data_IF_995866231860
#
_entry.id   IF_995866231860
#
_cell.length_a   1.000
_cell.length_b   1.000
_cell.length_c   1.000
_cell.angle_alpha   90.00
_cell.angle_beta   90.00
_cell.angle_gamma   90.00
#
_symmetry.space_group_name_H-M   'P 1'
#
loop_
_entity.id
_entity.type
_entity.pdbx_description
1 polymer ?
#
# COMPACT_ATOMS: atom_id res chain seq x y z
N UNK A 1 -6.71 -46.89 -3.18
CA UNK A 1 -6.66 -46.09 -2.00
C UNK A 1 -6.78 -44.79 -2.88
N UNK A 2 -7.92 -44.22 -2.58
CA UNK A 2 -8.28 -43.60 -3.33
C UNK A 2 -8.71 -42.11 -2.85
N UNK A 3 -7.51 -40.49 -3.03
CA UNK A 3 -8.16 -39.64 -2.67
C UNK A 3 -8.98 -39.08 -3.13
N UNK A 4 -10.23 -38.97 -2.40
CA UNK A 4 -11.39 -38.33 -2.85
C UNK A 4 -10.84 -36.80 -2.46
N UNK A 5 -11.53 -35.65 -3.38
CA UNK A 5 -11.06 -34.40 -3.60
C UNK A 5 -12.12 -34.12 -3.06
N UNK A 6 -11.89 -33.63 -1.90
CA UNK A 6 -13.25 -32.63 -0.72
C UNK A 6 -13.42 -31.11 -2.13
N UNK A 7 -14.22 -30.96 -2.59
CA UNK A 7 -14.84 -29.98 -3.03
C UNK A 7 -15.63 -29.21 -2.67
N UNK A 8 -14.38 -28.15 -1.59
CA UNK A 8 -15.43 -27.22 -0.75
C UNK A 8 -16.52 -26.45 -2.02
N UNK A 9 -17.62 -26.45 -1.48
CA UNK A 9 -18.54 -25.70 -2.05
C UNK A 9 -18.62 -24.37 -1.28
N UNK A 10 -17.73 -23.48 -1.22
CA UNK A 10 -17.91 -22.37 -0.56
C UNK A 10 -19.59 -21.34 -1.16
N UNK A 11 -20.48 -22.36 -0.01
CA UNK A 11 -21.92 -21.07 -0.38
C UNK A 11 -21.52 -19.73 -0.77
N UNK A 12 -22.30 -19.36 -1.75
CA UNK A 12 -22.25 -17.88 -2.24
C UNK A 12 -23.12 -17.53 -1.37
N UNK A 13 -23.08 -17.07 0.16
CA UNK A 13 -24.32 -16.61 0.50
C UNK A 13 -24.38 -15.26 0.72
N UNK A 14 -24.87 -14.16 0.45
CA UNK A 14 -25.39 -12.80 0.31
C UNK A 14 -25.11 -12.20 1.28
N UNK A 15 -23.42 -12.05 1.62
CA UNK A 15 -22.86 -11.28 2.38
C UNK A 15 -23.28 -9.60 1.38
N UNK A 16 -23.88 -8.71 2.36
CA UNK A 16 -23.97 -7.56 1.96
C UNK A 16 -22.39 -6.42 1.53
N UNK A 17 -22.76 -6.06 0.73
CA UNK A 17 -21.77 -5.51 -0.34
C UNK A 17 -20.76 -4.68 0.86
N UNK A 18 -19.39 -5.56 1.26
CA UNK A 18 -18.62 -4.74 2.06
C UNK A 18 -18.58 -3.00 1.98
N UNK A 19 -18.67 -2.49 2.63
CA UNK A 19 -18.76 -1.24 2.45
C UNK A 19 -17.14 -0.31 3.03
N UNK A 20 -16.34 -1.18 2.04
CA UNK A 20 -14.69 -0.83 2.06
C UNK A 20 -15.20 0.69 1.20
N UNK A 21 -16.10 1.48 0.77
CA UNK A 21 -15.90 2.63 0.04
C UNK A 21 -16.38 3.74 0.90
N UNK A 22 -17.11 3.37 2.56
CA UNK A 22 -17.48 4.33 3.04
C UNK A 22 -16.55 4.15 4.38
N UNK A 23 -15.50 4.78 4.33
CA UNK A 23 -14.60 5.91 4.92
C UNK A 23 -15.21 7.26 5.05
N UNK A 24 -15.34 7.81 6.54
CA UNK A 24 -16.24 9.53 6.25
C UNK A 24 -14.85 10.20 5.56
N UNK A 25 -15.09 10.91 4.86
CA UNK A 25 -14.36 12.03 4.35
C UNK A 25 -13.91 12.94 5.42
N UNK A 26 -12.69 13.04 5.35
CA UNK A 26 -11.99 13.29 6.92
C UNK A 26 -12.33 15.08 6.98
N UNK A 27 -13.04 15.40 7.50
CA UNK A 27 -13.03 16.70 7.56
C UNK A 27 -12.15 16.96 9.06
N UNK A 28 -10.99 17.45 8.30
CA UNK A 28 -10.12 18.77 9.22
C UNK A 28 -11.06 19.24 9.75
N UNK A 29 -11.54 19.19 10.99
CA UNK A 29 -11.86 20.02 11.83
C UNK A 29 -11.12 21.68 11.94
N UNK A 30 -11.86 22.37 10.97
CA UNK A 30 -11.29 24.10 11.47
C UNK A 30 -11.10 24.06 12.69
N UNK A 31 -9.58 24.27 13.06
CA UNK A 31 -9.72 24.61 14.77
C UNK A 31 -10.81 25.33 15.32
N UNK A 32 -10.88 24.63 16.60
CA UNK A 32 -11.67 26.09 17.81
C UNK A 32 -9.93 25.81 18.88
N UNK A 33 -9.80 27.36 18.66
CA UNK A 33 -9.05 27.80 19.38
C UNK A 33 -7.75 27.29 20.36
N UNK A 34 -7.04 26.09 20.34
CA UNK A 34 -6.42 25.37 21.00
C UNK A 34 -4.52 26.52 20.95
N UNK A 35 -3.86 26.64 21.67
CA UNK A 35 -2.23 27.25 21.51
C UNK A 35 -1.32 26.54 20.92
N UNK A 36 -0.90 26.98 19.82
CA UNK A 36 0.09 26.88 19.19
C UNK A 36 1.02 25.64 19.42
N UNK A 37 0.45 24.57 19.79
CA UNK A 37 1.40 23.35 20.17
C UNK A 37 2.18 23.03 18.57
N UNK A 38 3.39 23.06 18.54
CA UNK A 38 4.08 22.27 17.33
C UNK A 38 3.56 21.44 16.26
N UNK A 39 3.25 21.33 15.49
CA UNK A 39 3.03 20.31 14.76
C UNK A 39 3.41 18.69 14.70
N UNK A 40 4.59 19.16 15.26
CA UNK A 40 5.95 17.76 15.51
C UNK A 40 6.73 18.16 16.63
N UNK A 41 6.99 17.05 17.00
CA UNK A 41 8.10 16.65 18.21
C UNK A 41 9.25 16.09 17.94
N UNK A 42 10.08 16.15 18.20
CA UNK A 42 11.18 15.03 17.96
C UNK A 42 11.41 14.75 19.78
N UNK A 43 11.59 13.49 19.77
CA UNK A 43 11.21 12.34 20.53
C UNK A 43 13.21 12.22 21.13
N UNK A 44 13.66 11.37 19.82
CA UNK A 44 15.11 11.00 20.12
C UNK A 44 15.69 11.95 18.97
N UNK A 45 16.50 12.92 19.34
CA UNK A 45 17.41 13.53 18.14
C UNK A 45 18.93 12.33 17.49
N UNK A 46 18.43 12.42 16.58
CA UNK A 46 19.39 11.20 15.62
C UNK A 46 18.94 9.83 16.33
N UNK A 47 17.51 8.98 16.17
CA UNK A 47 17.66 8.33 16.51
C UNK A 47 18.50 7.10 15.88
N UNK A 48 19.27 6.67 14.97
CA UNK A 48 20.31 5.98 14.05
C UNK A 48 21.59 6.39 14.57
N UNK A 49 21.95 7.22 15.68
CA UNK A 49 23.22 7.54 16.11
C UNK A 49 23.63 5.62 16.70
N UNK A 50 23.01 4.90 17.29
CA UNK A 50 23.68 3.78 17.91
C UNK A 50 23.79 2.45 17.17
N UNK A 51 23.54 2.77 15.51
CA UNK A 51 23.46 1.72 14.68
C UNK A 51 24.87 2.00 14.39
N UNK A 52 25.88 0.59 14.29
CA UNK A 52 27.29 0.72 14.22
C UNK A 52 27.46 -0.99 13.23
N UNK A 53 26.35 -1.51 12.51
CA UNK A 53 26.60 -2.87 12.55
C UNK A 53 26.43 -2.70 10.37
N UNK A 54 27.10 -3.25 9.91
CA UNK A 54 27.40 -3.10 8.40
C UNK A 54 26.68 -4.50 8.00
N UNK A 55 26.23 -5.41 9.09
CA UNK A 55 25.56 -6.81 8.71
C UNK A 55 24.50 -6.73 7.77
N UNK A 56 24.31 -6.92 6.57
CA UNK A 56 23.30 -7.16 5.53
C UNK A 56 22.08 -7.98 6.14
N UNK A 57 22.16 -8.53 6.78
CA UNK A 57 21.31 -9.51 7.46
C UNK A 57 20.52 -8.94 8.87
N UNK A 58 21.00 -7.59 9.35
CA UNK A 58 20.67 -7.11 10.53
C UNK A 58 19.13 -6.15 9.62
N UNK A 59 18.22 -6.11 10.81
CA UNK A 59 16.91 -5.91 10.40
C UNK A 59 16.42 -5.16 11.21
N UNK A 60 15.73 -3.89 10.55
CA UNK A 60 15.33 -2.77 11.35
C UNK A 60 13.77 -2.59 11.36
N UNK A 61 12.98 -2.22 12.37
CA UNK A 61 11.45 -2.05 12.38
C UNK A 61 11.42 -0.65 12.31
N UNK A 62 10.50 -0.13 11.13
CA UNK A 62 9.51 1.20 10.99
C UNK A 62 8.18 1.04 11.32
N UNK A 63 7.69 1.38 12.58
CA UNK A 63 6.28 1.16 12.70
C UNK A 63 5.65 2.67 13.41
N UNK A 64 4.44 2.49 12.22
CA UNK A 64 4.01 3.66 12.34
C UNK A 64 2.75 3.58 13.16
N UNK A 65 2.54 4.02 14.14
CA UNK A 65 1.64 4.12 15.85
C UNK A 65 0.56 5.20 15.29
N UNK A 66 -0.73 5.04 14.49
CA UNK A 66 -1.77 5.80 14.45
C UNK A 66 -2.98 5.78 15.63
N UNK A 67 -3.16 7.14 16.13
CA UNK A 67 -4.69 6.75 16.61
C UNK A 67 -5.16 7.94 16.35
N UNK A 68 -6.87 7.82 16.37
CA UNK A 68 -7.73 9.08 15.45
C UNK A 68 -7.47 9.83 16.24
N UNK A 69 -7.44 11.28 16.44
CA UNK A 69 -7.48 12.42 17.11
C UNK A 69 -9.15 12.86 17.53
N UNK A 70 -10.24 11.96 16.96
CA UNK A 70 -11.46 12.27 17.46
C UNK A 70 -12.25 11.51 18.30
N UNK A 71 -11.28 10.68 18.19
CA UNK A 71 -11.89 9.56 19.79
C UNK A 71 -11.10 10.15 20.74
N UNK A 72 -12.31 9.62 21.81
CA UNK A 72 -11.79 9.98 23.42
C UNK A 72 -10.70 9.27 24.15
N UNK A 73 -10.04 8.29 23.67
CA UNK A 73 -8.62 7.40 24.33
C UNK A 73 -8.21 6.60 23.14
N UNK A 74 -7.09 6.19 23.80
CA UNK A 74 -6.34 5.18 22.72
C UNK A 74 -6.23 4.17 23.39
N UNK A 75 -7.08 3.42 23.80
CA UNK A 75 -7.19 1.93 24.46
C UNK A 75 -6.90 0.90 22.99
N UNK A 76 -7.36 1.25 21.95
CA UNK A 76 -8.09 0.16 20.94
C UNK A 76 -5.97 -0.07 20.12
N UNK A 77 -5.68 1.67 20.06
CA UNK A 77 -4.23 1.49 19.88
C UNK A 77 -3.44 0.89 20.27
N UNK A 78 -3.23 0.92 21.79
CA UNK A 78 -2.12 0.49 23.17
C UNK A 78 -2.54 -0.82 22.77
N UNK A 79 -3.94 -1.47 23.04
CA UNK A 79 -3.80 -3.05 22.39
C UNK A 79 -3.32 -3.23 21.12
N UNK A 80 -3.55 -2.95 20.37
CA UNK A 80 -2.76 -3.38 19.42
C UNK A 80 -1.38 -3.38 19.25
N UNK A 81 -0.93 -2.22 19.86
CA UNK A 81 0.50 -1.99 19.82
C UNK A 81 1.39 -3.45 20.65
N UNK A 82 0.71 -3.32 21.53
CA UNK A 82 0.52 -4.58 23.05
C UNK A 82 0.79 -5.68 21.99
N UNK A 83 -0.03 -6.25 21.04
CA UNK A 83 -0.71 -7.42 20.61
C UNK A 83 0.83 -7.76 19.56
N UNK A 84 0.93 -6.35 18.76
CA UNK A 84 1.73 -6.60 17.56
C UNK A 84 3.65 -6.69 18.10
N UNK A 85 3.73 -6.38 19.58
CA UNK A 85 5.33 -6.03 20.00
C UNK A 85 5.59 -7.58 20.69
N UNK A 86 4.36 -7.94 21.17
CA UNK A 86 4.49 -9.10 21.26
C UNK A 86 4.67 -10.33 20.56
N UNK A 87 3.96 -10.34 19.11
CA UNK A 87 4.57 -10.73 18.09
C UNK A 87 5.58 -11.21 17.34
N UNK A 88 5.89 -9.70 17.33
CA UNK A 88 7.58 -9.42 16.38
C UNK A 88 8.40 -10.52 17.63
N UNK A 89 8.56 -10.08 19.46
CA UNK A 89 9.58 -10.66 20.23
C UNK A 89 9.43 -12.36 20.42
N UNK A 90 8.08 -12.58 19.58
CA UNK A 90 8.36 -14.13 19.52
C UNK A 90 8.58 -14.95 18.17
N UNK A 91 9.11 -13.99 16.96
CA UNK A 91 8.97 -13.78 15.66
C UNK A 91 10.63 -14.54 15.51
N UNK A 92 10.73 -14.74 14.21
CA UNK A 92 12.27 -15.02 13.77
C UNK A 92 13.28 -13.83 13.60
N UNK A 93 12.33 -12.50 13.28
CA UNK A 93 12.96 -11.08 13.40
C UNK A 93 13.58 -10.80 14.98
N UNK A 94 13.25 -11.21 16.16
CA UNK A 94 13.64 -10.87 17.38
C UNK A 94 15.08 -11.86 17.44
N UNK A 95 15.47 -13.00 16.85
CA UNK A 95 16.38 -13.87 16.59
C UNK A 95 17.88 -12.92 16.05
N UNK A 96 17.91 -11.51 15.32
CA UNK A 96 18.42 -10.70 14.81
C UNK A 96 18.87 -10.25 16.15
N UNK A 97 20.19 -10.23 16.26
CA UNK A 97 20.98 -9.38 17.63
C UNK A 97 20.67 -7.62 17.35
N UNK A 98 21.03 -7.17 15.87
CA UNK A 98 20.69 -5.82 16.02
C UNK A 98 19.04 -5.92 15.82
N UNK A 99 18.24 -6.24 16.31
CA UNK A 99 16.93 -5.50 15.76
C UNK A 99 16.39 -4.12 16.69
N UNK A 100 15.95 -3.38 16.37
CA UNK A 100 15.92 -2.38 16.64
C UNK A 100 14.24 -1.81 16.25
N UNK A 101 13.27 -1.44 16.60
CA UNK A 101 12.23 -0.74 16.11
C UNK A 101 12.13 0.62 16.39
N UNK A 102 12.10 1.21 15.50
CA UNK A 102 11.75 2.49 15.44
C UNK A 102 10.43 2.95 15.18
N UNK A 103 9.58 3.77 15.80
CA UNK A 103 8.29 4.15 16.01
C UNK A 103 8.22 5.48 16.14
N UNK A 104 6.99 5.95 15.56
CA UNK A 104 6.82 7.56 15.18
C UNK A 104 5.28 7.46 15.86
N UNK A 105 4.81 8.28 16.39
CA UNK A 105 3.24 8.26 16.78
C UNK A 105 2.93 9.25 15.94
N UNK A 106 1.40 9.04 16.14
CA UNK A 106 0.58 10.33 14.96
C UNK A 106 -1.41 10.34 15.40
N UNK A 107 -1.18 11.34 15.48
CA UNK A 107 -2.72 11.62 15.77
C UNK A 107 -2.75 12.23 16.69
N UNK A 108 -3.57 10.72 18.07
CA UNK A 108 -4.69 11.46 19.12
C UNK A 108 -3.11 11.80 20.07
N UNK A 109 -3.48 12.99 20.37
CA UNK A 109 -2.49 13.69 21.77
C UNK A 109 -2.07 12.95 23.23
N UNK A 110 -2.72 11.95 23.29
CA UNK A 110 -2.49 10.63 24.58
C UNK A 110 -1.40 10.01 23.91
N UNK A 111 -1.04 9.71 22.43
CA UNK A 111 -0.19 9.01 22.22
C UNK A 111 1.26 9.52 22.09
N UNK A 112 1.46 11.03 22.70
CA UNK A 112 2.70 11.89 23.33
C UNK A 112 2.80 11.77 24.43
N UNK A 113 1.48 11.36 25.38
CA UNK A 113 1.84 11.03 26.78
C UNK A 113 3.03 10.47 27.04
N UNK A 114 3.78 10.88 28.27
CA UNK A 114 4.59 10.06 29.05
C UNK A 114 4.23 8.49 29.42
N UNK A 115 2.95 8.26 29.25
CA UNK A 115 2.27 7.18 29.67
C UNK A 115 2.09 6.25 28.81
N UNK A 116 1.79 6.46 27.73
CA UNK A 116 1.81 5.79 25.98
C UNK A 116 3.06 5.11 25.80
N UNK A 117 4.20 6.50 26.10
CA UNK A 117 5.58 5.94 25.81
C UNK A 117 6.32 4.83 26.90
N UNK A 118 5.77 5.08 27.97
CA UNK A 118 6.31 4.70 28.97
C UNK A 118 5.72 3.02 28.66
N UNK A 119 4.61 2.59 28.29
CA UNK A 119 3.95 1.62 28.30
C UNK A 119 4.34 0.88 26.89
N UNK A 120 4.67 1.38 25.62
CA UNK A 120 5.55 1.39 24.86
C UNK A 120 6.86 0.52 25.02
N UNK A 121 7.34 1.23 25.57
CA UNK A 121 8.90 0.95 26.21
C UNK A 121 8.64 -0.35 27.16
N UNK A 122 7.76 -0.22 28.17
CA UNK A 122 7.44 -1.48 29.05
C UNK A 122 7.38 -2.83 28.45
N UNK A 123 6.36 -2.90 26.93
CA UNK A 123 6.08 -3.93 26.24
C UNK A 123 7.30 -4.18 25.37
N UNK A 124 8.48 -3.17 24.90
CA UNK A 124 9.86 -3.53 24.22
C UNK A 124 10.40 -4.47 25.34
N UNK A 125 10.62 -3.64 26.81
CA UNK A 125 11.39 -4.79 27.69
C UNK A 125 10.79 -5.97 27.71
N UNK A 126 9.72 -5.90 28.29
CA UNK A 126 9.23 -7.27 28.25
C UNK A 126 9.28 -8.63 27.34
N UNK A 127 8.97 -8.27 25.88
CA UNK A 127 9.18 -8.66 24.83
C UNK A 127 10.71 -9.16 24.26
N UNK A 128 12.02 -8.46 25.16
CA UNK A 128 13.29 -8.65 24.47
C UNK A 128 13.65 -7.63 23.52
N UNK A 129 12.57 -6.79 23.22
CA UNK A 129 12.79 -5.61 22.36
C UNK A 129 13.58 -4.31 22.60
N UNK A 130 14.23 -3.99 21.21
CA UNK A 130 15.14 -2.43 21.92
C UNK A 130 13.81 -1.43 20.71
N UNK A 131 13.93 -0.75 21.11
CA UNK A 131 12.39 0.37 20.53
C UNK A 131 13.12 1.66 21.45
N UNK A 132 12.89 2.36 20.01
CA UNK A 132 13.45 4.08 20.16
C UNK A 132 11.72 4.82 19.16
N UNK A 133 11.21 5.62 20.34
CA UNK A 133 10.54 6.61 19.91
C UNK A 133 11.09 7.86 19.17
N UNK A 134 11.02 7.80 18.07
CA UNK A 134 11.39 9.00 16.99
C UNK A 134 10.75 10.53 16.90
N UNK A 135 9.84 10.41 16.62
CA UNK A 135 8.88 11.90 17.09
C UNK A 135 7.14 11.31 16.80
N UNK A 136 6.59 12.41 17.51
CA UNK A 136 4.98 12.76 17.55
C UNK A 136 4.87 13.40 16.85
N UNK A 137 3.49 13.38 15.69
CA UNK A 137 2.97 14.31 15.06
C UNK A 137 1.25 14.41 15.33
N UNK A 138 0.86 15.52 15.42
CA UNK A 138 -0.34 15.66 15.34
C UNK A 138 -1.40 15.15 14.14
N UNK A 139 -0.85 15.35 13.01
CA UNK A 139 -0.96 15.23 11.63
C UNK A 139 -0.79 14.47 11.08
N UNK A 140 -0.90 14.22 9.68
CA UNK A 140 -0.07 13.00 8.99
C UNK A 140 -0.89 11.83 8.84
N UNK A 141 -0.31 11.15 7.82
CA UNK A 141 -0.38 9.06 7.40
C UNK A 141 1.31 8.68 7.74
N UNK A 142 1.61 7.53 7.06
CA UNK A 142 2.09 6.79 6.98
C UNK A 142 3.50 7.51 6.32
N UNK A 143 3.33 8.54 5.21
CA UNK A 143 4.67 9.46 4.89
C UNK A 143 5.96 9.55 5.87
N UNK A 144 5.76 9.73 7.03
CA UNK A 144 6.24 9.67 8.06
C UNK A 144 7.07 9.37 8.68
N UNK A 145 6.83 7.82 9.08
CA UNK A 145 7.35 6.62 9.38
C UNK A 145 8.00 6.08 7.89
N UNK A 146 7.56 6.47 6.69
CA UNK A 146 8.16 6.03 5.84
C UNK A 146 9.48 6.81 4.97
N UNK A 147 9.29 8.14 5.55
CA UNK A 147 10.40 8.90 5.33
C UNK A 147 11.74 9.00 6.17
N UNK A 148 11.75 7.98 7.96
CA UNK A 148 12.76 8.05 8.50
C UNK A 148 13.11 6.60 8.06
N UNK A 149 12.10 5.51 7.09
CA UNK A 149 12.57 4.15 7.05
C UNK A 149 13.61 4.52 5.59
N UNK A 150 13.38 5.38 4.47
CA UNK A 150 13.87 6.22 3.61
C UNK A 150 15.38 6.32 4.54
N UNK A 151 15.38 7.64 5.25
CA UNK A 151 16.53 8.23 5.58
C UNK A 151 17.27 7.26 6.30
N UNK A 152 17.24 5.75 6.96
CA UNK A 152 17.44 5.27 7.72
C UNK A 152 18.32 4.49 6.50
N UNK A 153 17.71 3.64 5.36
CA UNK A 153 18.18 3.23 4.20
C UNK A 153 19.49 4.23 3.52
N UNK A 154 19.28 5.09 3.62
CA UNK A 154 19.96 5.88 2.80
C UNK A 154 21.76 6.16 3.75
N UNK A 155 21.50 5.72 5.39
CA UNK A 155 22.97 5.79 6.01
C UNK A 155 22.94 4.27 5.91
N UNK A 156 22.30 3.12 5.72
CA UNK A 156 22.59 1.74 5.92
C UNK A 156 21.81 1.07 4.58
N UNK A 157 23.05 1.50 3.44
CA UNK A 157 22.45 0.81 2.60
C UNK A 157 22.54 -0.79 2.08
N UNK A 158 23.14 -1.69 2.27
CA UNK A 158 22.96 -2.90 3.08
C UNK A 158 21.83 -3.82 3.42
N UNK A 159 21.38 -2.92 4.15
CA UNK A 159 20.29 -3.73 5.51
C UNK A 159 19.27 -3.90 5.11
N UNK A 160 18.45 -4.66 5.68
CA UNK A 160 16.53 -4.75 5.24
C UNK A 160 15.75 -4.12 6.22
N UNK A 161 15.00 -3.53 5.79
CA UNK A 161 13.38 -2.84 7.17
C UNK A 161 12.44 -3.27 6.82
N UNK A 162 11.95 -3.48 8.01
CA UNK A 162 10.40 -3.87 8.21
C UNK A 162 9.77 -2.20 8.04
N UNK A 163 8.43 -2.37 7.54
CA UNK A 163 7.61 -1.70 7.45
C UNK A 163 6.18 -2.40 8.04
N UNK A 164 5.51 -1.56 9.03
CA UNK A 164 4.30 -2.03 9.65
C UNK A 164 3.46 -0.76 10.17
N UNK A 165 2.17 -0.63 10.00
CA UNK A 165 1.07 0.11 11.42
C UNK A 165 0.10 -0.57 12.30
N UNK A 166 -0.01 0.25 13.17
CA UNK A 166 -1.32 -0.45 13.94
C UNK A 166 -2.56 -0.43 13.23
N UNK A 167 -2.60 -1.53 12.33
CA UNK A 167 -3.83 -1.40 11.51
C UNK A 167 -5.40 -2.02 11.93
N UNK A 168 -6.15 -1.39 11.78
CA UNK A 168 -7.23 -1.59 12.91
C UNK A 168 -7.53 -0.71 13.79
N UNK A 169 -6.84 0.07 14.44
CA UNK A 169 -6.67 0.83 15.29
C UNK A 169 -7.73 1.88 14.84
N UNK A 170 -7.92 2.19 14.01
CA UNK A 170 -8.62 3.43 13.24
C UNK A 170 -10.08 2.91 12.66
N UNK A 171 -10.54 1.42 12.67
CA UNK A 171 -11.22 0.60 12.05
C UNK A 171 -11.12 -0.62 12.63
N UNK A 172 -11.82 -0.97 13.79
CA UNK A 172 -12.45 -2.11 14.53
C UNK A 172 -13.21 -2.51 13.91
N UNK A 173 -12.92 -3.41 12.66
CA UNK A 173 -13.89 -5.00 12.13
C UNK A 173 -12.71 -5.58 12.77
N UNK A 174 -13.46 -6.93 12.65
CA UNK A 174 -13.27 -8.40 12.83
C UNK A 174 -12.10 -9.08 12.08
N UNK A 175 -12.49 -8.59 10.66
CA UNK A 175 -11.69 -9.01 9.85
C UNK A 175 -10.11 -8.71 9.91
N UNK A 176 -9.86 -7.35 10.64
CA UNK A 176 -8.39 -6.79 10.69
C UNK A 176 -7.66 -7.26 11.68
N UNK A 177 -8.47 -8.19 12.32
CA UNK A 177 -7.50 -8.58 13.19
C UNK A 177 -6.82 -10.12 12.60
N UNK A 178 -7.52 -10.76 12.33
CA UNK A 178 -6.78 -12.31 11.47
C UNK A 178 -6.09 -11.65 10.38
N UNK A 179 -6.44 -10.51 9.83
CA UNK A 179 -5.54 -10.03 8.91
C UNK A 179 -4.57 -9.50 8.81
N UNK A 180 -4.22 -8.18 10.07
CA UNK A 180 -3.01 -7.88 11.08
C UNK A 180 -1.94 -8.69 11.08
N UNK A 181 -2.86 -9.91 12.32
CA UNK A 181 -1.59 -11.10 12.66
C UNK A 181 -0.74 -11.62 11.50
N UNK A 182 -1.89 -12.40 10.36
CA UNK A 182 -0.96 -12.90 9.50
C UNK A 182 -0.43 -12.34 8.49
N UNK A 183 -0.27 -11.10 8.41
CA UNK A 183 0.95 -9.48 8.05
C UNK A 183 1.87 -9.74 8.46
N UNK A 184 1.77 -9.64 9.75
CA UNK A 184 2.84 -9.38 10.87
C UNK A 184 3.77 -10.70 10.54
N UNK A 185 3.06 -11.74 10.89
CA UNK A 185 3.58 -13.01 11.11
C UNK A 185 4.48 -13.22 9.65
N UNK A 186 3.85 -12.76 8.35
CA UNK A 186 4.61 -12.92 7.30
C UNK A 186 5.90 -11.99 7.35
N UNK A 187 6.30 -10.60 7.35
CA UNK A 187 6.93 -9.27 7.52
C UNK A 187 7.84 -10.24 8.64
N UNK A 188 7.53 -10.97 9.71
CA UNK A 188 8.65 -11.19 10.66
C UNK A 188 9.20 -12.51 10.30
N UNK A 189 8.76 -13.29 9.39
CA UNK A 189 9.21 -14.56 9.54
C UNK A 189 10.63 -15.09 9.13
N UNK A 190 11.07 -16.23 9.14
CA UNK A 190 12.60 -16.43 8.58
C UNK A 190 12.08 -17.08 7.21
N UNK A 191 10.98 -17.13 6.66
CA UNK A 191 10.58 -17.12 5.08
C UNK A 191 11.06 -15.98 4.18
N UNK A 192 10.36 -14.71 4.90
CA UNK A 192 10.56 -13.56 4.33
C UNK A 192 12.15 -13.10 4.83
N UNK A 193 12.50 -13.01 5.69
CA UNK A 193 13.87 -12.36 6.13
C UNK A 193 14.86 -13.68 5.55
N UNK A 194 15.04 -14.56 5.20
CA UNK A 194 16.26 -15.41 4.97
C UNK A 194 16.44 -15.32 3.37
N UNK A 195 15.47 -14.99 2.56
CA UNK A 195 14.72 -15.14 0.85
C UNK A 195 15.00 -13.96 0.40
N UNK A 196 15.79 -12.90 1.14
CA UNK A 196 15.64 -11.55 0.55
C UNK A 196 17.30 -11.39 -0.53
N UNK A 197 17.70 -12.12 -0.55
CA UNK A 197 19.08 -12.43 -1.50
C UNK A 197 17.79 -12.30 -3.13
N UNK A 198 16.91 -12.90 -2.90
CA UNK A 198 15.83 -13.42 -4.01
C UNK A 198 15.07 -12.21 -4.96
N UNK A 199 14.69 -11.07 -4.01
CA UNK A 199 13.65 -10.32 -4.37
C UNK A 199 14.60 -9.25 -3.61
N UNK A 200 13.49 -7.58 -3.80
CA UNK A 200 13.88 -6.50 -3.55
C UNK A 200 12.99 -6.33 -2.23
N UNK A 201 11.80 -6.79 -2.20
CA UNK A 201 10.63 -6.58 -1.35
C UNK A 201 10.08 -8.24 -1.06
N UNK A 202 9.23 -8.46 0.22
CA UNK A 202 8.46 -9.43 0.67
C UNK A 202 7.81 -8.78 1.69
N UNK A 203 6.21 -9.63 1.37
CA UNK A 203 5.28 -9.46 2.31
C UNK A 203 4.36 -10.88 2.59
N UNK A 204 3.06 -10.62 3.02
CA UNK A 204 2.56 -11.54 2.94
C UNK A 204 1.97 -11.85 1.42
N UNK A 205 1.27 -11.00 0.84
CA UNK A 205 0.44 -11.46 -0.66
C UNK A 205 1.02 -10.24 -1.59
N UNK A 206 2.03 -10.56 -2.37
CA UNK A 206 1.91 -9.34 -3.32
C UNK A 206 0.60 -8.97 -4.63
N UNK A 207 0.32 -8.28 -4.76
CA UNK A 207 -0.77 -7.57 -5.58
C UNK A 207 -0.02 -7.26 -7.17
N UNK A 208 -0.46 -7.44 -8.29
CA UNK A 208 0.53 -7.53 -9.17
C UNK A 208 -0.22 -6.44 -9.96
N UNK A 209 -1.84 -6.35 -10.08
CA UNK A 209 -2.47 -5.38 -10.69
C UNK A 209 -2.94 -4.41 -10.04
N UNK A 210 -3.57 -3.19 -10.89
CA UNK A 210 -3.97 -1.77 -10.25
C UNK A 210 -2.07 -0.85 -9.88
N UNK A 211 -1.46 -1.58 -9.34
CA UNK A 211 0.10 -1.00 -8.57
C UNK A 211 0.50 -2.09 -8.45
N UNK A 212 1.82 -2.18 -8.09
CA UNK A 212 2.85 -2.70 -7.52
C UNK A 212 2.82 -2.72 -6.13
N UNK A 213 1.90 -3.69 -4.74
CA UNK A 213 1.84 -3.17 -3.78
C UNK A 213 1.43 -4.52 -2.20
N UNK A 214 1.75 -4.59 -1.50
CA UNK A 214 1.21 -5.18 -0.58
C UNK A 214 -0.14 -4.65 0.31
N UNK A 215 -0.90 -6.09 0.39
CA UNK A 215 -2.06 -5.06 0.91
C UNK A 215 -2.25 -4.93 2.46
N UNK A 216 -2.54 -3.85 2.93
CA UNK A 216 -1.79 -3.67 4.26
C UNK A 216 -0.90 -2.71 4.44
N UNK A 217 -0.03 -1.95 3.28
CA UNK A 217 1.40 -2.00 3.64
C UNK A 217 1.94 -2.33 4.91
N UNK A 218 2.24 -3.84 4.57
CA UNK A 218 3.11 -4.51 5.43
C UNK A 218 4.09 -5.29 4.82
N UNK A 219 5.37 -4.92 4.73
CA UNK A 219 6.77 -5.73 4.16
C UNK A 219 7.61 -5.36 4.56
N UNK A 220 8.64 -6.54 4.02
CA UNK A 220 10.20 -6.21 4.56
C UNK A 220 10.87 -6.06 3.23
N UNK A 221 11.86 -5.04 3.18
CA UNK A 221 12.61 -4.47 1.71
C UNK A 221 13.88 -4.19 1.94
N UNK A 222 14.88 -4.87 1.22
CA UNK A 222 16.42 -3.95 1.47
C UNK A 222 16.22 -2.76 1.05
N UNK A 223 17.61 -2.34 2.00
CA UNK A 223 17.70 -0.71 2.08
C UNK A 223 18.38 -0.08 -0.01
N UNK A 224 19.09 -1.13 -0.37
CA UNK A 224 19.42 -1.11 -1.84
C UNK A 224 18.42 -0.48 -2.77
N UNK A 225 17.39 -1.11 -2.37
CA UNK A 225 16.07 -0.55 -3.53
C UNK A 225 15.36 0.25 -2.80
N UNK A 226 15.07 0.64 -1.46
CA UNK A 226 14.64 1.84 -0.71
C UNK A 226 14.88 2.94 -1.54
N UNK A 227 16.52 2.93 -1.28
CA UNK A 227 17.41 4.25 -1.98
C UNK A 227 17.48 4.31 -3.21
N UNK A 228 16.64 3.70 -4.10
CA UNK A 228 16.02 4.10 -5.39
C UNK A 228 14.23 4.82 -5.75
N UNK A 229 13.99 4.82 -4.67
CA UNK A 229 12.57 5.34 -4.38
C UNK A 229 12.44 6.64 -4.41
N UNK A 230 11.50 7.71 -4.69
CA UNK A 230 11.16 9.07 -4.61
C UNK A 230 10.89 9.04 -3.15
N UNK A 231 11.86 9.85 -2.33
CA UNK A 231 11.43 10.51 -0.54
C UNK A 231 9.81 10.17 -0.51
N UNK A 232 9.17 9.49 0.23
CA UNK A 232 7.78 9.28 0.66
C UNK A 232 7.04 11.01 0.77
N UNK A 233 8.11 11.79 1.49
CA UNK A 233 7.71 13.36 1.80
C UNK A 233 7.16 13.67 0.11
N UNK A 234 7.97 13.49 -0.61
CA UNK A 234 7.66 14.06 -2.21
C UNK A 234 6.82 13.35 -3.54
N UNK A 235 6.41 12.05 -2.51
CA UNK A 235 6.11 11.03 -3.71
C UNK A 235 4.78 11.09 -4.06
N UNK A 236 3.91 11.66 -3.48
CA UNK A 236 2.37 11.78 -3.08
C UNK A 236 2.13 13.13 -4.39
N UNK A 237 3.27 14.52 -4.19
CA UNK A 237 3.33 15.64 -5.25
C UNK A 237 3.37 14.64 -6.64
N UNK A 238 4.59 13.91 -6.75
CA UNK A 238 5.33 13.55 -8.38
C UNK A 238 4.03 12.58 -8.77
N UNK A 239 3.79 12.00 -8.35
CA UNK A 239 2.46 10.91 -8.90
C UNK A 239 1.11 11.51 -9.25
N UNK A 240 0.83 12.78 -8.41
CA UNK A 240 -0.23 14.02 -8.87
C UNK A 240 0.00 14.70 -10.09
N UNK A 241 1.90 14.69 -10.25
CA UNK A 241 1.94 15.63 -11.79
C UNK A 241 1.55 14.60 -12.59
N UNK A 242 2.37 13.34 -12.41
CA UNK A 242 2.51 12.11 -13.70
C UNK A 242 0.86 12.21 -13.94
N UNK A 243 0.00 11.87 -12.87
CA UNK A 243 -1.59 12.02 -13.58
C UNK A 243 -2.38 12.68 -14.15
N UNK A 244 -1.72 14.17 -13.97
CA UNK A 244 -1.99 14.90 -14.63
C UNK A 244 -1.93 15.24 -16.22
N UNK A 245 -0.53 14.84 -16.48
CA UNK A 245 0.24 14.88 -17.79
C UNK A 245 0.04 13.34 -18.77
N UNK A 246 -0.95 12.36 -17.82
CA UNK A 246 -1.41 10.83 -18.33
C UNK A 246 -1.99 11.32 -19.65
N UNK A 247 -1.42 10.46 -20.54
CA UNK A 247 -2.36 10.39 -21.78
C UNK A 247 -3.53 9.92 -22.16
N UNK A 248 -4.43 10.53 -22.42
CA UNK A 248 -6.40 10.03 -22.46
C UNK A 248 -6.67 9.41 -22.81
N UNK A 249 -5.70 8.11 -23.50
CA UNK A 249 -6.18 6.38 -24.41
C UNK A 249 -5.24 5.71 -23.42
N UNK A 250 -4.73 6.01 -22.04
CA UNK A 250 -4.47 5.23 -21.11
C UNK A 250 -5.59 5.45 -19.43
N UNK A 251 -6.45 4.73 -19.45
CA UNK A 251 -7.69 4.61 -18.96
C UNK A 251 -7.49 3.37 -17.71
N UNK A 252 -8.11 3.38 -16.79
CA UNK A 252 -7.92 2.55 -15.66
C UNK A 252 -9.55 1.75 -16.12
N UNK A 253 -9.37 0.62 -16.66
CA UNK A 253 -10.72 0.17 -16.89
C UNK A 253 -10.85 -1.26 -16.55
N UNK A 254 -9.92 -2.02 -15.97
CA UNK A 254 -9.66 -3.48 -14.63
C UNK A 254 -10.32 -2.73 -13.65
N UNK A 255 -10.35 -1.26 -13.01
CA UNK A 255 -10.43 -0.99 -11.59
C UNK A 255 -11.05 0.46 -11.84
N UNK A 256 -12.20 0.83 -11.28
CA UNK A 256 -12.25 2.05 -10.92
C UNK A 256 -11.25 3.54 -10.97
N UNK A 257 -11.58 4.46 -11.36
CA UNK A 257 -9.95 5.40 -10.83
C UNK A 257 -10.95 5.56 -9.71
N UNK A 258 -10.12 5.23 -8.74
CA UNK A 258 -10.25 6.13 -7.72
C UNK A 258 -9.30 6.88 -6.93
N UNK A 259 -9.26 7.72 -5.84
CA UNK A 259 -8.43 8.30 -4.91
C UNK A 259 -7.43 6.99 -4.41
N UNK A 260 -7.91 5.98 -4.07
CA UNK A 260 -6.98 4.59 -3.58
C UNK A 260 -6.64 3.73 -4.65
N UNK A 261 -6.95 3.45 -6.21
CA UNK A 261 -6.77 3.13 -7.00
C UNK A 261 -5.52 4.15 -7.79
N UNK A 262 -5.57 5.39 -7.90
CA UNK A 262 -4.63 5.71 -8.18
C UNK A 262 -3.23 6.61 -7.57
N UNK A 263 -3.63 5.74 -6.05
CA UNK A 263 -2.14 6.25 -4.79
C UNK A 263 -2.17 8.08 -4.71
N UNK A 264 -3.66 8.54 -4.54
CA UNK A 264 -3.67 9.57 -4.63
C UNK A 264 -4.09 10.02 -3.00
N UNK A 265 -3.56 11.16 -2.34
CA UNK A 265 -3.69 11.76 -0.57
C UNK A 265 -3.36 10.43 0.07
N UNK A 266 -4.01 10.06 0.79
CA UNK A 266 -3.70 9.42 2.11
C UNK A 266 -3.31 7.65 1.59
N UNK A 267 -3.93 7.36 0.18
CA UNK A 267 -3.34 5.96 -0.33
C UNK A 267 -1.95 6.15 -0.84
N UNK A 268 -1.25 7.12 -1.01
CA UNK A 268 0.09 7.28 -1.88
C UNK A 268 0.98 6.71 -1.43
N UNK A 269 1.17 6.26 -0.14
CA UNK A 269 2.08 5.28 0.45
C UNK A 269 1.77 3.81 1.05
N UNK A 270 0.21 2.98 0.12
CA UNK A 270 0.00 2.02 -0.56
C UNK A 270 0.66 1.75 -1.60
N UNK A 271 1.13 2.73 -2.40
CA UNK A 271 1.55 2.54 -3.61
C UNK A 271 3.20 2.63 -3.43
N UNK A 272 3.72 3.60 -2.93
CA UNK A 272 5.18 3.81 -2.74
C UNK A 272 6.20 2.58 -3.29
N UNK A 273 5.94 1.71 -2.34
CA UNK A 273 6.92 0.58 -2.54
C UNK A 273 7.28 -0.37 -3.25
N UNK A 274 6.12 0.12 -4.26
CA UNK A 274 6.33 -1.18 -5.62
C UNK A 274 6.21 -0.21 -6.87
N UNK A 275 6.44 1.18 -6.53
CA UNK A 275 6.86 2.01 -7.79
C UNK A 275 7.97 2.29 -8.83
N UNK A 276 9.30 1.91 -8.22
CA UNK A 276 10.15 1.67 -9.02
C UNK A 276 10.16 0.74 -10.02
N UNK A 277 11.04 0.58 -11.52
CA UNK A 277 11.32 -0.51 -11.94
C UNK A 277 12.09 -1.78 -12.25
N UNK A 278 12.76 -1.48 -10.92
CA UNK A 278 13.88 -2.93 -10.38
C UNK A 278 13.37 -3.41 -9.65
N UNK A 279 11.85 -2.95 -9.49
CA UNK A 279 10.85 -4.41 -8.28
C UNK A 279 11.06 -5.50 -8.32
N UNK A 280 11.31 -6.16 -7.49
CA UNK A 280 11.49 -8.00 -7.52
C UNK A 280 10.65 -8.66 -6.01
N UNK A 281 9.35 -8.58 -6.23
CA UNK A 281 8.41 -8.69 -5.40
C UNK A 281 8.56 -10.11 -4.91
N UNK A 282 8.48 -10.78 -3.53
CA UNK A 282 8.18 -11.66 -3.15
C UNK A 282 6.99 -11.93 -2.14
N UNK A 283 6.51 -13.04 -1.82
CA UNK A 283 5.29 -12.91 -1.15
C UNK A 283 5.48 -14.51 -0.46
N UNK A 284 4.24 -14.85 0.89
CA UNK A 284 4.40 -15.76 1.31
C UNK A 284 3.09 -16.52 1.16
N UNK A 285 2.43 -16.12 0.63
CA UNK A 285 0.73 -16.63 0.78
C UNK A 285 0.44 -17.35 -0.28
N UNK A 286 -0.35 -18.73 0.11
CA UNK A 286 -0.72 -19.86 -0.95
C UNK A 286 -1.96 -19.66 -1.30
N UNK A 287 -2.30 -18.40 -0.99
CA UNK A 287 -4.08 -17.92 -1.19
C UNK A 287 -4.37 -17.02 -2.10
N UNK A 288 -4.25 -16.65 -3.35
CA UNK A 288 -4.42 -15.53 -4.15
C UNK A 288 -5.43 -14.71 -3.76
N UNK A 289 -6.39 -14.98 -2.85
CA UNK A 289 -7.44 -14.11 -2.22
C UNK A 289 -7.41 -13.71 -0.97
N UNK A 290 -7.46 -12.23 -0.77
CA UNK A 290 -7.41 -11.70 0.65
C UNK A 290 -8.70 -11.93 1.58
N UNK A 291 -10.26 -12.25 1.01
CA UNK A 291 -11.25 -12.64 1.69
C UNK A 291 -10.69 -14.10 2.53
N UNK A 292 -9.62 -15.12 1.95
CA UNK A 292 -9.31 -15.97 3.02
C UNK A 292 -8.67 -15.70 4.26
N UNK A 293 -7.56 -14.60 4.04
CA UNK A 293 -6.93 -14.13 4.95
C UNK A 293 -7.29 -13.39 5.78
N UNK A 294 -8.70 -13.05 5.75
CA UNK A 294 -9.29 -11.78 6.65
C UNK A 294 -10.23 -12.88 7.52
N UNK A 295 -10.39 -14.56 6.98
CA UNK A 295 -11.30 -15.53 7.59
C UNK A 295 -10.12 -16.46 8.51
N UNK A 296 -9.22 -16.96 8.42
CA UNK A 296 -8.05 -17.54 8.61
C UNK A 296 -6.69 -17.26 8.59
N UNK A 297 -5.92 -16.79 10.16
CA UNK A 297 -4.71 -16.60 10.20
C UNK A 297 -3.91 -17.69 10.21
N UNK A 298 -4.58 -19.07 10.38
CA UNK A 298 -3.69 -19.98 10.87
C UNK A 298 -2.93 -21.04 9.03
N UNK A 299 -3.22 -20.17 8.31
CA UNK A 299 -2.78 -20.72 6.88
C UNK A 299 -1.41 -20.86 6.65
N UNK A 300 -0.58 -21.64 5.87
CA UNK A 300 0.98 -21.91 5.84
C UNK A 300 1.24 -20.93 5.01
N UNK A 301 2.57 -20.69 5.25
CA UNK A 301 3.57 -19.22 4.41
C UNK A 301 4.30 -20.36 3.35
N UNK A 302 4.28 -20.12 1.80
CA UNK A 302 4.87 -20.64 1.13
C UNK A 302 5.49 -19.57 0.53
N UNK A 303 7.26 -19.67 0.39
CA UNK A 303 7.82 -18.51 -0.32
C UNK A 303 7.75 -18.54 -1.83
N UNK A 304 7.55 -17.42 -2.60
CA UNK A 304 7.16 -17.54 -4.23
C UNK A 304 7.35 -16.00 -4.35
N UNK A 305 7.89 -16.04 -5.75
CA UNK A 305 8.48 -14.84 -6.20
C UNK A 305 7.07 -14.72 -7.00
N UNK A 306 7.16 -13.29 -7.63
CA UNK A 306 6.07 -12.78 -8.09
C UNK A 306 5.54 -13.19 -9.49
N UNK A 307 6.48 -13.90 -10.08
CA UNK A 307 5.65 -14.63 -11.37
C UNK A 307 4.94 -15.85 -10.77
N UNK A 308 4.51 -16.37 -9.56
CA UNK A 308 3.92 -17.46 -9.54
C UNK A 308 2.23 -16.92 -9.11
N UNK A 309 2.00 -15.65 -9.03
CA UNK A 309 0.50 -15.25 -8.67
C UNK A 309 -0.25 -15.30 -10.15
N UNK A 310 -1.40 -15.85 -10.89
CA UNK A 310 -2.00 -15.79 -11.50
C UNK A 310 -2.28 -13.66 -11.40
N UNK A 311 -1.81 -13.22 -12.87
CA UNK A 311 -2.47 -12.03 -13.41
C UNK A 311 -3.66 -11.48 -12.85
N UNK A 312 -4.65 -12.79 -12.53
CA UNK A 312 -5.91 -12.73 -12.32
C UNK A 312 -6.45 -12.81 -10.81
N UNK A 313 -5.48 -12.87 -10.12
CA UNK A 313 -5.40 -12.81 -8.74
C UNK A 313 -6.67 -11.73 -8.03
N UNK A 314 -7.23 -12.60 -6.80
CA UNK A 314 -8.75 -11.95 -6.55
C UNK A 314 -8.38 -10.67 -5.46
N UNK A 315 -8.05 -9.45 -5.93
CA UNK A 315 -8.25 -8.55 -5.20
C UNK A 315 -9.99 -8.32 -4.70
N UNK A 316 -10.69 -7.73 -3.81
CA UNK A 316 -11.76 -7.47 -3.05
C UNK A 316 -12.86 -6.94 -4.17
N UNK A 317 -12.30 -5.90 -4.70
CA UNK A 317 -13.17 -5.32 -5.92
C UNK A 317 -12.73 -5.70 -7.21
N UNK A 318 -11.84 -6.82 -7.39
CA UNK A 318 -11.79 -7.58 -8.56
C UNK A 318 -12.83 -7.87 -9.22
N UNK A 319 -13.54 -6.91 -10.95
CA UNK A 319 -14.45 -7.46 -11.43
C UNK A 319 -13.62 -8.38 -12.41
N UNK A 320 -13.20 -9.92 -11.62
CA UNK A 320 -13.15 -10.72 -12.52
C UNK A 320 -13.63 -10.89 -14.11
N UNK A 321 -14.76 -10.88 -14.01
CA UNK A 321 -15.23 -10.79 -15.73
C UNK A 321 -14.68 -9.80 -16.96
N UNK A 322 -14.80 -8.70 -16.21
CA UNK A 322 -14.60 -6.87 -16.64
C UNK A 322 -12.59 -7.41 -16.78
N UNK A 323 -11.67 -8.19 -15.81
CA UNK A 323 -10.21 -8.13 -15.95
C UNK A 323 -10.03 -9.45 -17.60
N UNK A 324 -11.03 -10.42 -17.48
CA UNK A 324 -10.82 -11.08 -18.38
C UNK A 324 -11.20 -10.88 -19.59
N UNK A 325 -12.17 -10.06 -19.66
CA UNK A 325 -12.49 -9.43 -21.43
C UNK A 325 -11.08 -8.13 -21.62
N UNK A 326 -10.86 -7.44 -20.56
CA UNK A 326 -9.55 -6.75 -20.86
C UNK A 326 -8.51 -7.69 -21.55
N UNK A 327 -8.02 -8.43 -20.66
CA UNK A 327 -6.91 -9.57 -20.86
C UNK A 327 -7.06 -10.40 -21.90
N UNK A 328 -8.09 -10.64 -22.24
CA UNK A 328 -8.38 -11.35 -23.67
C UNK A 328 -8.21 -10.61 -25.10
N UNK A 329 -8.36 -9.12 -24.64
CA UNK A 329 -8.47 -8.13 -25.87
C UNK A 329 -7.45 -7.51 -25.86
N UNK A 330 -6.27 -7.66 -27.21
CA UNK A 330 -5.05 -6.73 -27.06
C UNK A 330 -4.89 -5.31 -26.91
N UNK A 331 -6.12 -4.52 -28.11
CA UNK A 331 -6.16 -2.81 -27.51
C UNK A 331 -6.50 -2.91 -26.61
N UNK A 332 -7.49 -3.43 -25.66
CA UNK A 332 -7.53 -3.25 -24.61
C UNK A 332 -6.44 -3.42 -23.26
N UNK A 333 -5.67 -4.16 -23.20
CA UNK A 333 -4.45 -4.12 -22.85
C UNK A 333 -3.43 -3.49 -23.00
N UNK A 334 -3.08 -2.90 -24.40
CA UNK A 334 -2.30 -1.99 -24.43
C UNK A 334 -3.05 -0.40 -23.88
N UNK A 335 -4.05 -0.20 -23.30
CA UNK A 335 -4.83 1.16 -22.89
C UNK A 335 -4.90 0.81 -21.78
N UNK A 336 -4.55 -0.14 -20.59
CA UNK A 336 -5.64 -0.08 -19.58
C UNK A 336 -4.52 0.60 -18.75
N UNK A 337 -4.57 0.86 -17.74
CA UNK A 337 -4.09 2.02 -16.63
C UNK A 337 -2.98 1.03 -15.65
N UNK A 338 -3.82 0.00 -15.54
CA UNK A 338 -3.49 -0.97 -14.28
C UNK A 338 -2.37 -2.13 -15.01
N UNK A 339 -2.61 -1.95 -16.09
CA UNK A 339 -1.65 -3.21 -17.12
C UNK A 339 -0.09 -2.40 -17.37
N UNK A 340 0.91 -3.22 -17.91
CA UNK A 340 2.10 -2.99 -18.42
C UNK A 340 1.97 -1.20 -19.14
N UNK A 341 1.54 -1.32 -19.64
CA UNK A 341 1.58 0.21 -20.39
C UNK A 341 1.57 1.37 -19.60
N UNK A 342 0.49 1.34 -18.56
CA UNK A 342 0.42 2.03 -17.10
C UNK A 342 1.55 2.14 -16.19
N UNK A 343 2.08 1.04 -15.64
CA UNK A 343 3.35 0.75 -15.13
C UNK A 343 4.20 1.40 -16.08
N UNK A 344 4.93 1.08 -17.31
CA UNK A 344 5.93 1.39 -18.22
C UNK A 344 5.99 3.07 -18.03
N UNK A 345 4.59 3.65 -18.41
CA UNK A 345 4.15 5.04 -18.19
C UNK A 345 4.96 5.95 -16.68
N UNK A 346 4.71 5.12 -15.79
CA UNK A 346 4.66 5.41 -14.65
C UNK A 346 6.39 5.39 -14.18
N UNK A 347 6.89 4.27 -14.27
CA UNK A 347 8.27 4.42 -14.28
C UNK A 347 9.20 5.75 -15.10
N UNK A 348 8.47 5.01 -16.11
CA UNK A 348 9.27 6.71 -16.95
C UNK A 348 8.81 8.27 -16.82
N UNK A 349 7.77 8.60 -16.74
CA UNK A 349 8.01 9.64 -15.76
C UNK A 349 8.45 10.01 -14.31
N UNK A 350 8.23 8.73 -13.72
CA UNK A 350 8.63 9.27 -12.33
C UNK A 350 9.72 9.38 -12.14
N UNK A 351 10.88 8.37 -12.83
CA UNK A 351 12.41 7.73 -12.55
C UNK A 351 12.67 8.09 -13.64
N UNK A 352 12.49 8.29 -15.30
CA UNK A 352 13.32 8.31 -16.71
C UNK A 352 13.94 7.08 -16.59
N UNK A 353 13.37 5.67 -16.46
CA UNK A 353 14.10 4.48 -15.75
C UNK A 353 13.23 3.07 -16.10
N UNK A 354 13.07 2.43 -17.24
CA UNK A 354 12.44 1.17 -17.46
C UNK A 354 12.93 -0.10 -16.74
N UNK A 355 12.02 -1.39 -16.53
CA UNK A 355 12.52 -2.65 -16.15
C UNK A 355 13.50 -3.24 -16.49
N UNK A 356 14.91 -3.36 -15.97
CA UNK A 356 16.06 -4.13 -16.92
C UNK A 356 15.71 -5.44 -18.20
N UNK A 357 16.62 -5.96 -18.71
CA UNK A 357 16.16 -6.83 -19.71
C UNK A 357 15.90 -8.23 -18.60
N UNK A 358 16.44 -8.44 -17.54
CA UNK A 358 16.43 -9.33 -16.77
C UNK A 358 14.65 -9.23 -15.98
N UNK A 359 14.22 -7.77 -16.14
CA UNK A 359 13.02 -8.29 -15.27
C UNK A 359 11.77 -9.21 -15.86
N UNK A 360 11.81 -9.75 -14.71
CA UNK A 360 10.21 -10.25 -14.17
C UNK A 360 8.93 -9.76 -15.36
N UNK A 361 8.82 -9.00 -15.15
CA UNK A 361 7.69 -7.68 -15.89
C UNK A 361 7.81 -8.76 -17.29
N UNK A 362 8.43 -8.51 -18.37
CA UNK A 362 8.88 -8.91 -19.60
C UNK A 362 7.93 -10.43 -19.99
N UNK A 363 7.76 -11.33 -18.90
CA UNK A 363 7.70 -12.69 -18.70
C UNK A 363 5.94 -13.02 -18.19
N UNK A 364 5.72 -11.96 -17.10
CA UNK A 364 4.79 -12.03 -16.58
C UNK A 364 3.43 -11.53 -17.17
N UNK A 365 3.75 -10.54 -17.63
CA UNK A 365 2.52 -9.72 -18.72
C UNK A 365 2.24 -10.23 -20.02
N UNK A 366 1.26 -10.60 -20.43
CA UNK A 366 1.19 -10.74 -22.20
C UNK A 366 1.90 -10.17 -23.13
N UNK A 367 1.81 -9.00 -23.03
CA UNK A 367 2.31 -8.24 -24.01
C UNK A 367 4.07 -7.52 -23.61
N UNK A 368 4.49 -8.12 -22.98
CA UNK A 368 5.96 -7.98 -21.71
C UNK A 368 6.97 -7.96 -22.95
N UNK A 369 7.17 -8.56 -23.57
CA UNK A 369 8.37 -8.86 -25.06
C UNK A 369 8.12 -8.18 -26.23
N UNK A 370 6.94 -7.85 -26.24
CA UNK A 370 6.32 -6.57 -27.44
C UNK A 370 6.72 -5.36 -26.67
N UNK A 371 6.65 -4.89 -25.23
CA UNK A 371 6.76 -3.93 -24.74
C UNK A 371 8.32 -3.13 -24.80
N UNK A 372 9.13 -4.41 -24.29
CA UNK A 372 10.58 -4.66 -24.37
C UNK A 372 11.10 -4.59 -25.83
N UNK A 373 10.86 -4.67 -26.78
CA UNK A 373 11.21 -4.57 -28.03
C UNK A 373 11.11 -3.27 -28.54
N UNK A 374 9.56 -2.29 -27.88
CA UNK A 374 9.85 -0.94 -28.67
C UNK A 374 10.42 -0.13 -27.88
N UNK A 375 10.68 -0.57 -26.56
CA UNK A 375 11.53 0.68 -25.77
C UNK A 375 12.86 0.58 -26.10
N UNK A 376 13.34 -0.56 -26.77
CA UNK A 376 14.71 -0.50 -27.11
C UNK A 376 15.25 0.09 -28.74
N UNK A 377 13.89 0.56 -29.08
CA UNK A 377 14.33 1.32 -29.75
C UNK A 377 13.79 2.47 -30.08
N UNK A 378 12.99 3.45 -29.11
CA UNK A 378 12.76 4.45 -28.61
C UNK A 378 12.73 4.29 -27.33
N UNK A 379 13.47 5.46 -26.47
CA UNK A 379 13.60 5.71 -24.93
C UNK A 379 12.44 6.39 -24.44
N UNK A 380 11.87 7.60 -25.34
CA UNK A 380 10.43 8.25 -24.80
C UNK A 380 9.17 7.16 -24.67
N UNK A 381 8.60 6.38 -23.56
CA UNK A 381 7.54 6.40 -23.13
C UNK A 381 6.29 6.56 -23.99
N UNK A 382 5.91 8.03 -24.12
CA UNK A 382 4.92 8.56 -24.85
C UNK A 382 5.05 8.68 -26.30
N UNK A 383 6.29 7.93 -26.79
CA UNK A 383 6.16 7.54 -28.23
C UNK A 383 6.25 6.39 -28.13
N UNK A 384 6.98 5.64 -27.26
CA UNK A 384 6.85 4.26 -27.19
C UNK A 384 4.95 3.65 -27.76
N UNK A 385 4.36 4.20 -26.28
CA UNK A 385 2.62 4.20 -25.86
C UNK A 385 1.82 4.91 -27.83
N UNK A 386 2.59 5.70 -28.07
CA UNK A 386 1.52 6.25 -29.49
C UNK A 386 1.54 5.36 -30.60
N UNK A 387 3.22 4.91 -30.67
CA UNK A 387 3.34 4.21 -31.58
C UNK A 387 2.57 2.29 -31.63
N UNK A 388 2.85 2.14 -30.36
CA UNK A 388 1.65 1.05 -29.65
C UNK A 388 0.00 1.03 -30.25
N UNK A 389 -0.40 2.41 -30.21
CA UNK A 389 -1.59 2.61 -30.01
C UNK A 389 -2.01 2.68 -31.65
N UNK A 390 -1.29 3.51 -32.69
CA UNK A 390 -1.25 3.03 -33.91
C UNK A 390 -1.42 1.89 -34.58
N UNK A 391 -0.64 0.77 -34.36
CA UNK A 391 -0.42 -0.50 -35.03
C UNK A 391 -1.19 -1.41 -33.98
N UNK A 392 -2.04 -1.21 -32.92
CA UNK A 392 -3.24 -1.66 -32.60
C UNK A 392 -4.48 -0.72 -31.93
N UNK A 393 -5.10 -0.40 -33.43
CA UNK A 393 -6.42 0.33 -32.61
C UNK A 393 -7.36 0.22 -31.78
N UNK A 394 -8.24 1.17 -31.36
CA UNK A 394 -8.93 0.80 -30.56
C UNK A 394 -10.10 -0.47 -31.22
N UNK A 395 -10.22 -1.38 -30.08
CA UNK A 395 -11.32 -1.96 -30.65
C UNK A 395 -12.63 -2.38 -30.25
N UNK A 396 -13.87 -2.21 -30.65
CA UNK A 396 -15.34 -2.19 -30.44
C UNK A 396 -15.38 -2.61 -28.88
N UNK A 397 -14.71 -3.43 -28.13
CA UNK A 397 -14.89 -3.82 -26.56
C UNK A 397 -14.29 -2.89 -26.53
N UNK A 398 -13.04 -2.32 -26.69
CA UNK A 398 -12.23 -0.88 -25.65
C UNK A 398 -13.02 0.23 -25.97
N UNK A 399 -13.54 0.37 -27.17
CA UNK A 399 -14.89 1.39 -27.56
C UNK A 399 -16.05 1.60 -26.70
N UNK A 400 -16.44 0.19 -26.61
CA UNK A 400 -17.74 -0.16 -25.70
C UNK A 400 -17.49 0.20 -23.94
N UNK A 401 -16.42 -0.19 -23.57
CA UNK A 401 -16.09 -0.41 -22.49
C UNK A 401 -15.86 1.32 -21.96
N UNK A 402 -15.03 2.01 -22.93
CA UNK A 402 -14.72 2.93 -22.38
C UNK A 402 -16.14 3.72 -22.45
N UNK A 403 -17.05 4.24 -23.24
CA UNK A 403 -18.25 4.42 -23.64
C UNK A 403 -18.99 4.00 -22.19
N UNK A 404 -19.20 2.70 -21.66
CA UNK A 404 -20.00 2.77 -20.35
C UNK A 404 -19.49 3.37 -19.60
N UNK A 405 -17.81 3.30 -19.19
CA UNK A 405 -17.17 3.77 -18.45
C UNK A 405 -17.41 5.65 -17.74
N UNK A 406 -17.13 6.36 -19.20
CA UNK A 406 -17.64 7.63 -19.08
C UNK A 406 -18.97 8.19 -18.83
N UNK A 407 -19.73 7.18 -19.48
CA UNK A 407 -21.34 7.64 -18.77
C UNK A 407 -21.79 7.47 -17.25
N UNK A 408 -20.66 5.93 -16.65
CA UNK A 408 -20.94 6.21 -15.34
C UNK A 408 -20.28 7.20 -14.83
N UNK A 409 -19.05 8.16 -14.82
CA UNK A 409 -17.91 8.70 -14.76
C UNK A 409 -18.71 10.13 -14.72
N UNK A 410 -20.01 10.57 -15.66
CA UNK A 410 -20.54 11.47 -15.70
C UNK A 410 -21.97 11.34 -14.28
N UNK A 411 -22.58 10.29 -14.01
CA UNK A 411 -23.39 9.85 -13.73
C UNK A 411 -23.31 10.32 -12.01
N UNK A 412 -21.78 9.68 -12.06
CA UNK A 412 -21.38 10.06 -10.29
C UNK A 412 -20.69 11.43 -10.27
N UNK A 413 -20.08 11.90 -11.42
CA UNK A 413 -20.22 13.46 -11.21
C UNK A 413 -21.26 14.62 -10.81
N UNK A 414 -22.72 14.13 -11.72
CA UNK A 414 -23.93 14.62 -11.31
C UNK A 414 -24.53 13.82 -10.00
N UNK A 415 -24.24 13.00 -9.21
CA UNK A 415 -24.75 12.40 -8.03
C UNK A 415 -23.98 13.17 -6.86
N UNK A 416 -22.59 13.77 -7.43
CA UNK A 416 -21.87 14.30 -6.36
C UNK A 416 -22.15 15.54 -6.02
N UNK A 417 -22.54 16.44 -7.14
CA UNK A 417 -22.88 17.82 -7.18
C UNK A 417 -24.24 17.89 -6.60
N UNK A 418 -25.02 16.96 -7.21
CA UNK A 418 -26.67 16.61 -6.42
C UNK A 418 -26.47 16.53 -4.55
N UNK A 419 -25.51 15.62 -4.45
CA UNK A 419 -25.42 15.40 -2.79
C UNK A 419 -24.66 16.59 -2.49
N UNK A 420 -23.34 17.74 -2.57
CA UNK A 420 -22.94 18.90 -2.46
C UNK A 420 -24.15 19.96 -1.80
N UNK A 421 -25.04 20.23 -3.57
CA UNK A 421 -25.90 20.63 -3.08
C UNK A 421 -27.19 20.81 -2.14
N UNK A 422 -27.59 19.72 -1.59
CA UNK A 422 -28.41 19.21 -0.20
C UNK A 422 -27.36 19.31 0.81
N UNK A 423 -26.13 18.77 0.40
CA UNK A 423 -25.44 19.66 2.19
C UNK A 423 -25.17 21.23 2.09
N UNK A 424 -25.33 21.93 1.34
CA UNK A 424 -25.58 23.50 0.88
C UNK A 424 -26.60 24.25 1.66
N UNK A 425 -27.76 23.18 1.29
CA UNK A 425 -29.32 23.72 1.82
C UNK A 425 -29.58 23.20 3.04
N UNK A 426 -28.96 21.86 3.90
CA UNK A 426 -28.72 21.83 5.37
C UNK A 426 -28.05 23.14 6.32
N UNK A 427 -26.79 23.41 5.42
CA UNK A 427 -25.94 24.21 6.44
C UNK A 427 -26.59 25.33 6.34
N UNK A 428 -27.43 26.08 5.29
CA UNK A 428 -28.17 27.26 4.73
C UNK A 428 -29.16 27.28 6.16
N UNK A 429 -30.20 26.19 5.74
CA UNK A 429 -31.39 25.89 7.08
C UNK A 429 -30.58 25.65 8.92
N UNK A 430 -29.32 24.99 8.61
CA UNK A 430 -29.04 25.22 9.88
C UNK A 430 -28.47 26.73 10.54
N UNK A 431 -28.33 27.36 9.58
CA UNK A 431 -27.31 28.92 9.76
C UNK A 431 -28.72 30.12 9.99
N UNK A 432 -30.32 29.69 9.11
CA UNK A 432 -31.69 30.03 9.78
C UNK A 432 -31.71 29.95 11.02
N UNK A 433 -31.97 28.12 11.27
CA UNK A 433 -32.35 27.99 12.57
C UNK A 433 -31.60 28.25 13.98
N UNK A 434 -30.61 29.02 13.82
CA UNK A 434 -29.43 29.26 14.30
C UNK A 434 -29.60 31.02 15.08
N UNK A 435 -29.88 31.65 14.20
CA UNK A 435 -30.62 33.23 14.69
C UNK A 435 -29.09 33.75 14.21
N UNK A 436 -27.96 33.42 13.80
CA UNK A 436 -26.80 34.04 13.77
C UNK A 436 -26.53 34.43 12.34
#
# INVERSE_FOLDING_TARGET
MLIENSSLKLLDEGVSPIDLAVLPNFVVPESINSPPFEDRMIITENPFLSQNSSDRHAVAIFYNIFANAALPDVAEAEATVSEQLQQIGESYAATSNDLTIYYNTVGHVLLFGESFAANVQKQCTANGLKCVHMEHHRAGYEEITLQKAYEFCKSFPYRNVIYMHNKGSYSSGRWNIPWRRHMMRAITSGECLRNMDQCTTCGLLFQPMWTFFFPGNFFVSRCDYINRLIPPKDFEVRVNEMLEQRPNELLGLIFEEWESTLGRRRYSMEHWIGTHPSFVPCHLSTEPSIRTWTLDEGLPFSFATASHLPIESRWFQAKVPRMKKILDDESSRKRDWFLLPGLLYKWYVLYQEYPPQSSWIWEYFPDGREWYNSIRKDTNATAVLQSAWQKTPASDQWIEMVASEMDRREQNRLALWAKEARLQRRRESQRDATGI
#
